data_IF_199450931372
#
_entry.id   IF_199450931372
#
_cell.length_a   1.000
_cell.length_b   1.000
_cell.length_c   1.000
_cell.angle_alpha   90.00
_cell.angle_beta   90.00
_cell.angle_gamma   90.00
#
_symmetry.space_group_name_H-M   'P 1'
#
loop_
_entity.id
_entity.type
_entity.pdbx_description
1 polymer ?
#
# COMPACT_ATOMS: atom_id res chain seq x y z
N UNK A 1 4.86 -13.25 29.60
CA UNK A 1 3.86 -12.76 28.43
C UNK A 1 2.93 -13.48 28.28
N UNK A 2 1.71 -13.25 28.14
CA UNK A 2 0.72 -14.33 27.29
C UNK A 2 0.84 -14.46 25.87
N UNK A 3 1.24 -15.74 25.49
CA UNK A 3 1.86 -15.48 23.81
C UNK A 3 0.28 -14.94 22.59
N UNK A 4 -0.64 -14.65 22.89
CA UNK A 4 -1.95 -13.99 22.61
C UNK A 4 -1.36 -12.38 22.67
N UNK A 5 -0.77 -11.56 24.22
CA UNK A 5 -0.17 -10.35 24.05
C UNK A 5 0.74 -9.91 22.74
N UNK A 6 1.89 -10.86 22.53
CA UNK A 6 2.77 -10.81 21.73
C UNK A 6 1.95 -10.90 19.89
N UNK A 7 0.83 -11.46 19.81
CA UNK A 7 0.14 -11.50 18.81
C UNK A 7 -0.71 -9.76 18.72
N UNK A 8 -0.98 -9.80 19.84
CA UNK A 8 -1.81 -8.70 19.45
C UNK A 8 -0.90 -7.32 18.94
N UNK A 9 0.50 -7.14 19.82
CA UNK A 9 1.33 -6.45 19.85
C UNK A 9 1.45 -5.94 18.04
N UNK A 10 1.74 -7.58 17.62
CA UNK A 10 2.36 -7.63 15.88
C UNK A 10 1.49 -7.47 14.75
N UNK A 11 0.41 -7.47 15.44
CA UNK A 11 -1.49 -7.08 14.52
C UNK A 11 -1.33 -5.46 14.77
N UNK A 12 -0.93 -5.01 16.05
CA UNK A 12 -0.87 -3.45 16.12
C UNK A 12 0.06 -2.59 14.87
N UNK A 13 1.47 -3.47 15.06
CA UNK A 13 2.45 -2.73 13.83
C UNK A 13 2.23 -3.26 12.71
N UNK A 14 1.54 -4.04 12.42
CA UNK A 14 1.56 -4.56 11.04
C UNK A 14 -0.22 -3.53 10.51
N UNK A 15 -0.82 -3.29 11.36
CA UNK A 15 -2.26 -2.31 11.10
C UNK A 15 -1.65 -0.74 10.72
N UNK A 16 -0.46 -0.78 11.42
CA UNK A 16 0.19 0.85 11.46
C UNK A 16 0.91 0.99 9.79
N UNK A 17 1.57 -0.13 9.90
CA UNK A 17 2.42 -0.67 8.45
C UNK A 17 1.38 -0.62 7.02
N UNK A 18 -0.15 -1.28 7.28
CA UNK A 18 -0.98 -0.87 6.18
C UNK A 18 -1.70 0.07 6.28
N UNK A 19 -1.32 0.88 6.88
CA UNK A 19 -2.34 2.07 6.93
C UNK A 19 -1.12 3.36 6.58
N UNK A 20 -0.04 2.83 6.74
CA UNK A 20 0.82 3.92 5.86
C UNK A 20 1.23 3.58 4.38
N UNK A 21 1.49 2.35 4.04
CA UNK A 21 1.44 1.81 2.37
C UNK A 21 -0.33 2.37 1.81
N UNK A 22 -1.18 2.88 2.64
CA UNK A 22 -2.14 2.92 1.83
C UNK A 22 -2.34 4.62 1.64
N UNK A 23 -1.76 5.17 2.39
CA UNK A 23 -1.77 6.64 2.37
C UNK A 23 -1.04 6.71 1.04
N UNK A 24 0.27 6.30 1.37
CA UNK A 24 1.26 6.31 -0.02
C UNK A 24 0.89 6.25 -1.17
N UNK A 25 0.05 4.77 -1.04
CA UNK A 25 -0.36 4.85 -2.68
C UNK A 25 -1.77 5.86 -3.32
N UNK A 26 -2.68 6.05 -2.11
CA UNK A 26 -3.37 7.23 -2.40
C UNK A 26 -2.68 8.49 -2.90
N UNK A 27 -1.57 9.04 -2.47
CA UNK A 27 -0.51 9.83 -3.01
C UNK A 27 -0.04 9.73 -4.04
N UNK A 28 -0.03 8.46 -4.52
CA UNK A 28 0.62 8.12 -6.05
C UNK A 28 -0.44 8.02 -6.89
N UNK A 29 -1.79 7.69 -6.75
CA UNK A 29 -2.77 7.74 -7.43
C UNK A 29 -2.97 9.23 -7.92
N UNK A 30 -2.95 10.41 -7.17
CA UNK A 30 -3.03 11.22 -7.49
C UNK A 30 -2.05 12.28 -7.77
N UNK A 31 -0.76 11.75 -8.05
CA UNK A 31 0.45 12.06 -8.59
C UNK A 31 0.46 11.89 -10.07
N UNK A 32 -0.35 10.38 -10.41
CA UNK A 32 -0.31 9.62 -11.92
C UNK A 32 -1.24 10.66 -12.47
N UNK A 33 -2.38 10.40 -11.81
CA UNK A 33 -3.52 11.64 -12.20
C UNK A 33 -3.24 12.77 -12.68
N UNK A 34 -2.26 13.70 -12.03
CA UNK A 34 -2.09 14.81 -12.16
C UNK A 34 -0.89 14.84 -13.22
N UNK A 35 -0.14 13.59 -13.39
CA UNK A 35 0.77 13.71 -14.33
C UNK A 35 0.24 13.00 -16.08
N UNK A 36 -0.84 12.55 -15.98
CA UNK A 36 -1.91 12.18 -16.98
C UNK A 36 -3.36 13.11 -17.29
N UNK A 37 -2.57 14.37 -17.52
CA UNK A 37 -4.02 15.04 -17.34
C UNK A 37 -4.33 14.88 -18.93
N UNK A 38 -5.93 14.88 -19.17
CA UNK A 38 -6.30 14.25 -19.96
C UNK A 38 -6.69 15.50 -20.92
N UNK A 39 -6.20 16.66 -20.92
CA UNK A 39 -6.19 17.84 -21.92
C UNK A 39 -5.10 18.24 -22.47
N UNK A 40 -3.96 17.74 -22.06
CA UNK A 40 -2.37 17.59 -22.38
C UNK A 40 -2.41 16.65 -24.09
N UNK A 41 -1.40 16.87 -24.62
CA UNK A 41 -1.18 16.22 -25.98
C UNK A 41 -0.41 14.83 -25.02
N UNK A 42 -0.65 13.95 -25.82
CA UNK A 42 0.23 12.52 -25.39
C UNK A 42 1.90 12.97 -25.68
N UNK A 43 2.14 13.52 -26.78
CA UNK A 43 3.40 13.81 -27.10
C UNK A 43 4.26 14.77 -25.63
N UNK A 44 3.35 15.33 -25.02
CA UNK A 44 3.52 16.65 -23.81
C UNK A 44 3.63 15.66 -22.57
N UNK A 45 2.98 14.93 -22.55
CA UNK A 45 2.91 13.89 -21.44
C UNK A 45 4.89 13.16 -20.54
N UNK A 46 5.02 13.55 -19.82
CA UNK A 46 6.05 13.15 -18.87
C UNK A 46 6.08 11.46 -19.10
N UNK A 47 6.72 10.52 -19.85
CA UNK A 47 6.56 9.36 -20.01
C UNK A 47 7.54 9.10 -19.12
N UNK A 48 8.61 9.53 -19.11
CA UNK A 48 9.20 8.53 -18.09
C UNK A 48 9.00 8.57 -16.39
N UNK A 49 8.67 9.93 -15.93
CA UNK A 49 7.68 10.18 -14.53
C UNK A 49 6.35 9.20 -14.26
N UNK A 50 5.75 8.96 -15.45
CA UNK A 50 4.45 8.77 -15.78
C UNK A 50 4.95 6.74 -15.17
N UNK A 51 5.83 6.26 -16.42
CA UNK A 51 6.14 4.69 -15.89
C UNK A 51 7.28 4.81 -15.09
N UNK A 52 7.46 5.73 -13.96
CA UNK A 52 8.42 5.52 -13.10
C UNK A 52 7.31 5.42 -11.35
N UNK A 53 6.53 6.27 -11.93
CA UNK A 53 4.95 6.13 -10.57
C UNK A 53 4.20 4.88 -10.80
N UNK A 54 4.14 4.86 -11.63
CA UNK A 54 2.99 3.46 -12.02
C UNK A 54 3.79 2.49 -11.77
N UNK A 55 5.14 1.97 -12.18
CA UNK A 55 6.27 0.76 -11.11
C UNK A 55 6.12 1.02 -9.55
N UNK A 56 6.69 2.26 -9.22
CA UNK A 56 6.46 2.25 -7.59
C UNK A 56 5.59 2.14 -7.25
N UNK A 57 3.42 2.26 -8.04
CA UNK A 57 2.82 2.09 -7.51
C UNK A 57 2.53 0.46 -7.38
N UNK A 58 2.60 0.08 -8.30
CA UNK A 58 2.68 -1.47 -8.71
C UNK A 58 3.54 -1.99 -7.03
N UNK A 59 4.57 -1.54 -6.66
CA UNK A 59 5.73 -1.96 -5.78
C UNK A 59 4.98 -2.45 -4.93
N UNK A 60 4.82 -0.82 -4.17
CA UNK A 60 3.71 -0.63 -2.92
C UNK A 60 2.49 -1.42 -2.75
N UNK A 61 1.57 -1.32 -3.93
CA UNK A 61 0.68 -2.42 -4.20
C UNK A 61 0.52 -4.04 -3.24
N UNK A 62 1.96 -4.00 -4.21
CA UNK A 62 2.45 -5.78 -3.57
C UNK A 62 2.84 -5.66 -2.18
N UNK A 63 3.51 -4.90 -1.39
CA UNK A 63 3.85 -4.86 -0.17
C UNK A 63 2.75 -4.71 0.42
N UNK A 64 1.38 -3.97 0.28
CA UNK A 64 0.04 -3.70 1.12
C UNK A 64 -0.17 -5.15 1.25
N UNK A 65 -0.36 -6.00 -0.30
CA UNK A 65 -1.27 -7.30 -0.32
C UNK A 65 -0.73 -8.07 0.43
N UNK A 66 1.02 -7.79 0.62
CA UNK A 66 1.64 -8.96 1.61
C UNK A 66 1.47 -8.57 3.36
N UNK A 67 1.14 -7.36 3.58
CA UNK A 67 1.27 -6.75 5.15
C UNK A 67 -0.51 -7.37 5.58
N UNK A 68 -1.37 -7.04 4.31
CA UNK A 68 -2.56 -7.82 4.87
C UNK A 68 -2.63 -9.02 4.89
N UNK A 69 -2.23 -9.87 3.79
CA UNK A 69 -2.04 -11.30 4.04
C UNK A 69 -1.69 -12.18 5.56
N UNK A 70 -0.25 -11.39 5.66
CA UNK A 70 0.07 -11.34 7.34
C UNK A 70 -1.05 -10.94 8.47
N UNK A 71 -1.71 -9.59 8.19
CA UNK A 71 -2.59 -9.43 9.25
C UNK A 71 -3.82 -10.57 9.16
N UNK A 72 -4.25 -11.35 8.20
CA UNK A 72 -5.29 -12.20 7.98
C UNK A 72 -4.97 -13.63 8.78
N UNK A 73 -3.40 -13.88 8.56
CA UNK A 73 -3.23 -14.93 9.45
C UNK A 73 -2.78 -14.34 10.99
N UNK A 74 -2.45 -13.47 11.61
CA UNK A 74 -2.34 -13.26 12.95
C UNK A 74 -3.59 -13.17 13.79
N UNK A 75 -4.64 -12.73 12.64
CA UNK A 75 -6.10 -12.43 13.25
C UNK A 75 -6.52 -13.80 13.48
N UNK A 76 -6.39 -15.11 12.91
CA UNK A 76 -7.12 -16.52 13.15
C UNK A 76 -6.23 -16.60 14.10
N UNK A 77 -5.14 -16.52 14.49
CA UNK A 77 -4.32 -17.25 15.24
C UNK A 77 -4.75 -16.27 16.77
N UNK A 78 -5.09 -15.17 16.95
CA UNK A 78 -6.10 -14.71 18.09
C UNK A 78 -7.58 -15.46 18.17
N UNK A 79 -7.66 -16.01 16.85
CA UNK A 79 -9.73 -16.41 16.75
C UNK A 79 -10.65 -15.40 16.23
N UNK A 80 -10.08 -14.38 15.46
CA UNK A 80 -11.19 -13.38 14.96
C UNK A 80 -10.98 -14.08 13.58
N UNK A 81 -12.48 -13.74 12.99
CA UNK A 81 -12.24 -14.40 11.64
C UNK A 81 -12.39 -13.38 10.20
#
# INVERSE_FOLDING_TARGET
MSERLKFQGKLYEKNIEAKRLQELLKGLVKSLRDALDPTEPVEQLDRELIVQQAGEFGMKQIELLEVMAEIRVIKRELGER
#
